data_IF_195258639678
#
_entry.id   IF_195258639678
#
_cell.length_a   1.000
_cell.length_b   1.000
_cell.length_c   1.000
_cell.angle_alpha   90.00
_cell.angle_beta   90.00
_cell.angle_gamma   90.00
#
_symmetry.space_group_name_H-M   'P 1'
#
loop_
_entity.id
_entity.type
_entity.pdbx_description
1 polymer ?
#
# COMPACT_ATOMS: atom_id res chain seq x y z
N UNK A 1 25.50 -66.83 19.04
CA UNK A 1 26.01 -66.17 17.96
C UNK A 1 26.56 -64.13 18.23
N UNK A 2 27.95 -64.49 19.49
CA UNK A 2 29.05 -63.62 18.81
C UNK A 2 29.05 -62.79 18.79
N UNK A 3 28.91 -61.75 20.43
CA UNK A 3 30.40 -61.12 20.66
C UNK A 3 30.32 -59.63 19.64
N UNK A 4 30.70 -58.38 20.30
CA UNK A 4 31.81 -58.18 20.90
C UNK A 4 31.85 -56.96 22.11
N UNK A 5 32.22 -57.14 22.92
CA UNK A 5 32.27 -56.16 24.17
C UNK A 5 34.00 -55.67 23.69
N UNK A 6 34.22 -54.29 23.48
CA UNK A 6 35.58 -53.38 23.90
C UNK A 6 35.60 -52.28 23.53
N UNK A 7 35.95 -50.80 24.44
CA UNK A 7 36.95 -50.90 25.06
C UNK A 7 37.09 -49.22 25.67
N UNK A 8 37.74 -49.02 26.69
CA UNK A 8 37.82 -47.40 27.37
C UNK A 8 38.72 -46.83 26.51
N UNK A 9 39.08 -45.87 26.36
CA UNK A 9 39.95 -44.98 27.14
C UNK A 9 39.63 -43.31 27.41
N UNK A 10 39.37 -42.80 28.58
CA UNK A 10 39.65 -41.62 28.99
C UNK A 10 41.38 -41.06 28.62
N UNK A 11 41.28 -40.18 27.76
CA UNK A 11 42.53 -39.61 28.01
C UNK A 11 42.75 -38.30 29.17
N UNK A 12 44.25 -37.98 29.65
CA UNK A 12 44.38 -36.89 30.50
C UNK A 12 43.96 -35.58 30.60
N UNK A 13 43.50 -34.93 31.37
CA UNK A 13 43.67 -33.68 31.68
C UNK A 13 44.62 -32.91 31.17
N UNK A 14 44.78 -31.63 30.93
CA UNK A 14 45.73 -30.88 30.50
C UNK A 14 45.50 -29.23 30.86
N UNK A 15 46.44 -29.13 32.27
CA UNK A 15 46.24 -27.80 32.35
C UNK A 15 46.87 -26.62 31.69
N UNK A 16 46.83 -25.44 32.02
CA UNK A 16 46.85 -24.48 30.56
C UNK A 16 48.37 -23.56 30.99
N UNK A 17 48.48 -23.24 29.68
CA UNK A 17 49.98 -22.04 29.78
C UNK A 17 49.51 -21.03 28.79
N UNK A 18 50.78 -20.27 28.66
CA UNK A 18 50.04 -18.77 29.43
C UNK A 18 49.53 -17.69 28.62
N UNK A 19 48.69 -16.73 29.12
CA UNK A 19 48.65 -15.22 28.61
C UNK A 19 49.58 -15.05 27.24
N UNK A 20 48.84 -14.91 25.86
CA UNK A 20 49.17 -13.91 25.04
C UNK A 20 48.59 -12.71 24.80
N UNK A 21 49.60 -11.63 24.72
CA UNK A 21 49.21 -10.28 24.48
C UNK A 21 48.13 -9.85 23.71
N UNK A 22 47.38 -8.59 24.17
CA UNK A 22 46.24 -8.28 23.34
C UNK A 22 47.13 -7.25 22.43
N UNK A 23 46.52 -7.73 21.60
CA UNK A 23 46.33 -6.68 20.03
C UNK A 23 45.04 -6.18 20.39
N UNK A 24 45.30 -4.68 19.46
CA UNK A 24 44.02 -3.78 19.71
C UNK A 24 42.58 -4.31 19.07
N UNK A 25 41.67 -4.59 19.88
CA UNK A 25 40.53 -4.58 18.81
C UNK A 25 40.25 -3.91 17.84
N UNK A 26 40.26 -4.03 16.94
CA UNK A 26 39.74 -2.97 15.56
C UNK A 26 38.02 -2.94 15.81
N UNK A 27 37.90 -1.54 16.03
CA UNK A 27 36.17 -1.39 15.81
C UNK A 27 35.77 -1.92 14.01
N UNK A 28 35.36 -3.29 13.88
CA UNK A 28 34.65 -3.69 12.92
C UNK A 28 33.25 -2.75 12.62
N UNK A 29 33.89 -2.23 11.64
CA UNK A 29 32.63 -1.04 10.59
C UNK A 29 31.49 -2.26 10.80
N UNK A 30 30.37 -1.57 10.87
CA UNK A 30 29.05 -2.60 10.55
C UNK A 30 29.00 -2.78 9.19
N UNK A 31 29.42 -4.07 8.39
CA UNK A 31 29.52 -4.92 7.99
C UNK A 31 28.26 -4.78 7.26
N UNK A 32 27.80 -4.32 5.99
CA UNK A 32 26.36 -4.10 5.36
C UNK A 32 25.49 -4.64 5.64
N UNK A 33 24.26 -3.89 6.15
CA UNK A 33 23.40 -4.49 6.40
C UNK A 33 22.80 -5.01 4.97
N UNK A 34 22.40 -6.17 4.43
CA UNK A 34 22.16 -7.04 3.27
C UNK A 34 20.82 -6.61 3.83
N UNK A 35 19.92 -5.94 2.85
CA UNK A 35 18.50 -5.44 2.82
C UNK A 35 17.87 -6.58 2.95
N UNK A 36 16.95 -6.63 4.15
CA UNK A 36 15.87 -7.43 4.54
C UNK A 36 14.92 -7.47 3.03
N UNK A 37 13.58 -7.93 3.13
CA UNK A 37 12.48 -7.69 2.08
C UNK A 37 12.29 -5.93 2.12
N UNK A 38 11.87 -4.81 0.94
CA UNK A 38 11.04 -3.79 1.46
C UNK A 38 10.21 -3.59 1.66
N UNK A 39 10.18 -2.65 2.99
CA UNK A 39 8.48 -2.78 3.47
C UNK A 39 8.14 -2.49 2.47
N UNK A 40 6.70 -3.54 1.93
CA UNK A 40 5.92 -3.24 1.10
C UNK A 40 4.28 -2.86 0.89
N UNK A 41 3.85 -2.19 0.64
CA UNK A 41 2.15 -1.53 0.26
C UNK A 41 1.50 -2.43 -1.13
N UNK A 42 0.85 -2.72 -0.74
CA UNK A 42 0.08 -3.91 -1.91
C UNK A 42 -1.90 -2.93 -1.55
N UNK A 43 -2.25 -2.05 -2.53
CA UNK A 43 -3.58 -1.41 -2.52
C UNK A 43 -4.34 -2.08 -3.57
N UNK A 44 -5.46 -2.83 -3.21
CA UNK A 44 -6.24 -3.04 -4.67
C UNK A 44 -7.82 -1.68 -4.58
N UNK A 45 -7.91 -1.22 -6.18
CA UNK A 45 -8.71 -0.29 -6.23
C UNK A 45 -9.90 -0.90 -7.39
N UNK A 46 -11.54 -0.50 -6.77
CA UNK A 46 -12.36 -1.23 -7.33
C UNK A 46 -13.38 0.20 -7.26
N UNK A 47 -14.27 -0.68 -9.24
CA UNK A 47 -15.25 -0.18 -9.29
C UNK A 47 -16.04 -1.33 -9.96
N UNK A 48 -17.15 -0.63 -10.57
CA UNK A 48 -18.14 -2.21 -11.71
C UNK A 48 -16.99 -2.46 -12.76
N UNK A 49 -17.27 -1.56 -13.89
CA UNK A 49 -16.40 -2.38 -15.15
C UNK A 49 -14.78 -2.09 -15.32
N UNK A 50 -13.92 -1.56 -14.01
CA UNK A 50 -12.32 -1.70 -13.89
C UNK A 50 -12.12 -1.09 -15.48
N UNK A 51 -12.35 0.10 -15.86
CA UNK A 51 -12.21 0.83 -16.86
C UNK A 51 -12.48 2.34 -16.95
N UNK A 52 -13.08 2.91 -15.77
CA UNK A 52 -12.85 3.84 -15.43
C UNK A 52 -12.38 5.21 -14.02
N UNK A 53 -13.16 4.46 -13.03
CA UNK A 53 -12.60 5.04 -12.00
C UNK A 53 -11.54 4.55 -10.89
N UNK A 54 -11.75 3.03 -10.75
CA UNK A 54 -10.71 2.32 -10.44
C UNK A 54 -9.33 2.28 -11.46
N UNK A 55 -9.52 2.37 -12.88
CA UNK A 55 -7.83 2.14 -13.35
C UNK A 55 -7.13 3.33 -13.99
N UNK A 56 -8.09 4.46 -13.53
CA UNK A 56 -7.26 5.86 -13.09
C UNK A 56 -6.41 5.75 -12.06
N UNK A 57 -7.22 5.87 -10.61
CA UNK A 57 -6.41 5.76 -9.67
C UNK A 57 -5.57 4.86 -9.62
N UNK A 58 -5.72 3.66 -9.90
CA UNK A 58 -4.53 2.58 -10.06
C UNK A 58 -3.05 3.38 -10.46
N UNK A 59 -2.93 3.77 -11.82
CA UNK A 59 -2.12 4.20 -12.43
C UNK A 59 -1.38 5.90 -11.86
N UNK A 60 -2.45 6.37 -11.25
CA UNK A 60 -2.11 7.64 -10.92
C UNK A 60 -1.23 7.65 -9.47
N UNK A 61 -1.64 6.33 -9.03
CA UNK A 61 -2.04 6.14 -7.46
C UNK A 61 -0.30 5.46 -7.70
N UNK A 62 0.05 4.81 -8.28
CA UNK A 62 1.10 3.99 -8.73
C UNK A 62 2.17 4.64 -9.38
N UNK A 63 1.75 5.91 -10.22
CA UNK A 63 3.33 6.73 -9.77
C UNK A 63 3.33 7.95 -9.34
N UNK A 64 2.40 8.17 -8.34
CA UNK A 64 2.65 9.00 -6.89
C UNK A 64 3.66 8.21 -6.31
N UNK A 65 3.50 7.11 -6.09
CA UNK A 65 4.16 6.52 -5.03
C UNK A 65 5.57 5.82 -5.98
N UNK A 66 5.82 5.72 -6.70
CA UNK A 66 6.64 5.36 -7.56
C UNK A 66 7.76 6.81 -7.50
N UNK A 67 7.14 8.22 -8.04
CA UNK A 67 7.93 9.05 -7.72
C UNK A 67 8.34 9.49 -6.48
N UNK A 68 7.38 9.15 -5.27
CA UNK A 68 8.02 9.37 -4.02
C UNK A 68 9.07 8.10 -3.47
N UNK A 69 8.65 7.58 -3.62
CA UNK A 69 9.45 6.28 -3.06
C UNK A 69 10.98 5.79 -3.92
N UNK A 70 10.72 5.82 -4.99
CA UNK A 70 11.85 5.57 -5.85
C UNK A 70 12.00 3.87 -5.42
N UNK A 71 13.38 4.21 -5.31
CA UNK A 71 14.02 2.59 -5.13
C UNK A 71 14.14 2.34 -3.44
N UNK A 72 13.77 3.51 -2.36
CA UNK A 72 13.61 3.03 -0.89
C UNK A 72 12.35 2.01 -0.24
N UNK A 73 11.25 2.18 -1.51
CA UNK A 73 10.07 0.95 -0.46
C UNK A 73 9.53 0.60 -2.05
N UNK A 74 8.69 -0.31 -1.89
CA UNK A 74 8.15 -1.32 -2.73
C UNK A 74 6.74 -0.63 -2.85
N UNK A 75 5.58 -0.36 -3.41
CA UNK A 75 4.42 -0.37 -3.76
C UNK A 75 3.77 -1.11 -5.22
N UNK A 76 2.71 -1.52 -4.73
CA UNK A 76 2.05 -2.31 -5.69
C UNK A 76 0.49 -1.98 -5.78
N UNK A 77 -0.06 -1.08 -6.86
CA UNK A 77 -1.50 -0.86 -6.99
C UNK A 77 -2.04 -1.71 -8.60
N UNK A 78 -3.16 -2.33 -7.83
CA UNK A 78 -4.24 -2.92 -8.79
C UNK A 78 -5.01 -2.51 -8.73
N UNK A 79 -5.98 -3.04 -9.42
CA UNK A 79 -7.62 -2.79 -10.00
C UNK A 79 -8.55 -3.99 -10.43
N UNK A 80 -9.35 -3.69 -9.94
CA UNK A 80 -10.57 -4.74 -10.43
C UNK A 80 -11.71 -4.05 -10.53
N UNK A 81 -13.09 -5.20 -11.04
CA UNK A 81 -14.03 -4.69 -11.31
C UNK A 81 -15.34 -5.74 -10.82
N UNK A 82 -16.42 -5.23 -10.05
CA UNK A 82 -17.21 -6.34 -9.72
C UNK A 82 -18.02 -6.89 -11.18
N UNK A 83 -18.15 -6.13 -11.97
CA UNK A 83 -18.54 -6.84 -13.30
C UNK A 83 -18.24 -6.07 -14.24
N UNK A 84 -16.66 -6.73 -14.80
CA UNK A 84 -16.07 -6.02 -15.99
C UNK A 84 -16.62 -6.41 -16.98
N UNK A 85 -16.62 -5.64 -18.32
CA UNK A 85 -17.19 -6.36 -19.44
C UNK A 85 -15.45 -6.18 -20.21
N UNK A 86 -14.82 -7.36 -20.61
CA UNK A 86 -14.04 -7.56 -21.19
C UNK A 86 -13.44 -7.32 -22.70
N UNK A 87 -14.53 -7.28 -23.07
CA UNK A 87 -14.92 -5.99 -24.82
C UNK A 87 -14.07 -4.56 -24.80
N UNK A 88 -14.19 -4.08 -23.38
CA UNK A 88 -14.41 -2.45 -23.20
C UNK A 88 -12.90 -2.37 -22.74
N UNK A 89 -12.54 -1.12 -23.04
CA UNK A 89 -10.85 -0.13 -22.67
C UNK A 89 -11.55 0.90 -21.94
N UNK A 90 -10.36 1.43 -21.41
CA UNK A 90 -10.55 2.62 -20.73
C UNK A 90 -10.80 3.72 -21.83
N UNK A 91 -11.98 4.43 -21.42
CA UNK A 91 -12.57 5.32 -22.72
C UNK A 91 -11.50 6.58 -23.07
N UNK A 92 -11.51 7.32 -24.33
CA UNK A 92 -10.48 7.97 -24.68
C UNK A 92 -10.64 9.13 -23.79
N UNK A 93 -11.55 9.75 -23.60
CA UNK A 93 -11.46 11.12 -22.50
C UNK A 93 -10.89 11.34 -21.51
N UNK A 94 -10.80 9.95 -20.66
CA UNK A 94 -9.91 9.32 -19.52
C UNK A 94 -8.67 9.31 -19.70
N UNK A 95 -8.33 9.06 -20.58
CA UNK A 95 -6.61 8.67 -21.34
C UNK A 95 -6.22 10.35 -21.78
N UNK A 96 -6.94 11.49 -21.89
CA UNK A 96 -6.64 12.54 -22.08
C UNK A 96 -6.30 13.34 -20.91
N UNK A 97 -6.68 12.65 -19.39
CA UNK A 97 -6.66 13.31 -18.08
C UNK A 97 -5.87 12.74 -17.77
N UNK A 98 -4.87 11.66 -18.14
CA UNK A 98 -3.86 10.90 -17.78
C UNK A 98 -2.35 11.50 -16.88
N UNK A 99 -2.45 11.67 -15.94
CA UNK A 99 -1.16 12.57 -15.54
C UNK A 99 -0.10 12.76 -16.04
N UNK A 100 0.58 12.18 -16.79
CA UNK A 100 1.75 11.74 -17.26
C UNK A 100 1.79 11.10 -18.71
N UNK A 101 2.41 11.10 -19.02
CA UNK A 101 2.49 10.13 -20.82
C UNK A 101 2.81 8.82 -20.23
N UNK A 102 3.48 8.80 -19.34
CA UNK A 102 3.67 7.09 -19.32
C UNK A 102 2.26 6.28 -18.36
N UNK A 103 1.69 7.29 -17.87
CA UNK A 103 -0.15 6.95 -17.16
C UNK A 103 -0.89 6.74 -18.15
N UNK A 104 -0.70 7.81 -19.18
CA UNK A 104 -1.73 7.62 -20.24
C UNK A 104 -1.20 5.62 -21.45
N UNK A 105 0.22 5.79 -21.36
CA UNK A 105 0.39 4.50 -21.78
C UNK A 105 -0.22 3.06 -21.40
N UNK A 106 0.00 3.25 -19.93
CA UNK A 106 -0.65 2.17 -18.81
C UNK A 106 -2.04 1.98 -19.35
N UNK A 107 -2.80 3.05 -18.79
CA UNK A 107 -4.16 3.51 -19.24
C UNK A 107 -4.60 2.99 -20.60
N UNK A 108 -3.88 2.98 -21.79
CA UNK A 108 -4.25 2.53 -22.82
C UNK A 108 -3.97 1.29 -22.57
N UNK A 109 -2.85 0.63 -22.06
CA UNK A 109 -2.68 -1.27 -22.49
C UNK A 109 -3.23 -1.73 -21.08
N UNK A 110 -3.92 -1.05 -20.52
CA UNK A 110 -5.09 -1.55 -19.47
C UNK A 110 -6.02 -2.20 -19.94
N UNK A 111 -6.42 -3.42 -18.96
CA UNK A 111 -7.58 -4.87 -19.13
C UNK A 111 -8.26 -4.98 -18.45
N UNK A 112 -9.38 -4.99 -18.22
CA UNK A 112 -10.54 -4.60 -17.44
C UNK A 112 -10.26 -6.24 -16.66
N UNK A 113 -10.61 -6.33 -15.02
CA UNK A 113 -9.95 -7.43 -14.30
C UNK A 113 -11.32 -7.72 -13.61
N UNK A 114 -11.77 -8.86 -13.10
CA UNK A 114 -12.40 -9.50 -11.94
C UNK A 114 -12.22 -9.13 -10.69
N UNK A 115 -12.83 -8.91 -9.80
CA UNK A 115 -12.92 -8.62 -8.52
C UNK A 115 -13.32 -10.64 -8.38
N UNK A 116 -12.14 -11.05 -7.31
CA UNK A 116 -12.28 -12.16 -6.92
C UNK A 116 -12.04 -12.32 -5.27
N UNK A 117 -12.18 -12.99 -4.56
CA UNK A 117 -11.42 -13.29 -3.42
C UNK A 117 -9.95 -13.49 -3.51
N UNK A 118 -9.30 -13.56 -4.22
CA UNK A 118 -7.74 -14.05 -4.75
C UNK A 118 -7.32 -12.39 -5.24
N UNK A 119 -8.02 -11.82 -5.82
CA UNK A 119 -7.41 -10.47 -5.87
C UNK A 119 -7.20 -9.20 -4.70
N UNK A 120 -8.16 -9.99 -3.57
CA UNK A 120 -8.43 -9.61 -2.31
C UNK A 120 -7.54 -9.46 -1.15
N UNK A 121 -6.63 -11.17 -1.55
CA UNK A 121 -5.96 -11.56 -0.72
C UNK A 121 -4.70 -10.77 -0.92
N UNK A 122 -3.87 -10.64 0.55
CA UNK A 122 -2.59 -10.31 1.09
C UNK A 122 -2.44 -8.55 0.38
N UNK A 123 -3.66 -7.69 0.36
CA UNK A 123 -3.81 -6.52 -0.01
C UNK A 123 -3.71 -5.88 1.25
N UNK A 124 -2.75 -4.71 1.46
CA UNK A 124 -3.02 -4.39 2.60
C UNK A 124 -4.43 -3.17 2.59
N UNK A 125 -4.72 -2.73 1.27
CA UNK A 125 -5.52 -1.31 1.48
C UNK A 125 -6.46 -1.61 0.29
N UNK A 126 -7.64 -1.75 0.94
CA UNK A 126 -9.02 -1.42 -0.42
C UNK A 126 -9.69 -0.43 -0.29
N UNK A 127 -9.71 0.20 -1.71
CA UNK A 127 -10.23 1.90 -2.19
C UNK A 127 -11.37 0.87 -3.03
N UNK A 128 -12.59 1.23 -2.79
CA UNK A 128 -14.08 1.78 -3.65
C UNK A 128 -14.10 2.55 -4.13
N UNK A 129 -14.99 2.33 -5.29
CA UNK A 129 -15.73 3.67 -5.88
C UNK A 129 -17.00 4.60 -5.25
N UNK A 130 -17.88 3.10 -4.45
CA UNK A 130 -18.76 3.80 -4.43
C UNK A 130 -19.05 2.44 -2.80
N UNK A 131 -19.89 2.76 -1.65
CA UNK A 131 -20.56 2.17 -0.73
C UNK A 131 -21.03 0.34 -1.33
N UNK A 132 -21.93 0.24 -2.64
CA UNK A 132 -21.97 -0.48 -3.03
C UNK A 132 -21.09 -1.50 -3.70
N UNK A 133 -19.74 -0.55 -3.71
CA UNK A 133 -18.37 -1.71 -4.08
C UNK A 133 -18.02 -2.12 -3.31
N UNK A 134 -18.01 -1.46 -1.86
CA UNK A 134 -17.53 -2.17 -0.46
C UNK A 134 -18.47 -3.22 -0.45
N UNK A 135 -19.75 -3.02 -0.46
CA UNK A 135 -20.53 -4.35 -0.01
C UNK A 135 -20.52 -5.41 -0.59
N UNK A 136 -19.86 -5.65 -2.30
CA UNK A 136 -19.45 -6.46 -3.48
C UNK A 136 -17.79 -7.10 -2.75
N UNK A 137 -16.91 -5.98 -2.32
CA UNK A 137 -15.64 -6.30 -1.48
C UNK A 137 -16.31 -7.52 -0.08
N UNK A 138 -17.07 -6.87 0.33
CA UNK A 138 -17.51 -7.69 1.74
C UNK A 138 -18.15 -8.96 1.29
N UNK A 139 -18.62 -9.14 0.73
CA UNK A 139 -19.25 -10.38 0.35
C UNK A 139 -18.42 -11.72 -0.43
N UNK A 140 -17.19 -10.93 -1.17
CA UNK A 140 -15.90 -11.77 -1.38
C UNK A 140 -15.61 -11.97 -0.01
N UNK A 141 -14.78 -11.07 0.73
CA UNK A 141 -13.98 -11.65 2.04
C UNK A 141 -14.57 -9.99 2.93
N UNK A 142 -15.73 -10.94 4.04
CA UNK A 142 -15.95 -10.17 5.18
C UNK A 142 -14.84 -9.56 6.26
N UNK A 143 -13.69 -10.20 5.93
CA UNK A 143 -12.64 -9.65 6.82
C UNK A 143 -11.62 -8.94 6.64
N UNK A 144 -12.11 -7.69 5.11
CA UNK A 144 -11.63 -7.06 4.54
C UNK A 144 -12.38 -5.84 5.26
N UNK A 145 -13.29 -5.60 6.24
CA UNK A 145 -13.82 -4.66 6.53
C UNK A 145 -12.87 -3.32 7.19
N UNK A 146 -11.88 -3.91 8.01
CA UNK A 146 -10.83 -2.74 8.59
C UNK A 146 -9.77 -2.07 7.51
N UNK A 147 -9.73 -2.61 6.03
CA UNK A 147 -9.14 -2.35 5.07
C UNK A 147 -9.75 -1.98 4.15
N UNK A 148 -11.21 -1.85 3.29
CA UNK A 148 -11.72 -1.12 2.50
C UNK A 148 -12.52 0.19 3.01
N UNK A 149 -12.01 0.81 2.06
CA UNK A 149 -12.65 2.45 2.09
C UNK A 149 -13.17 3.06 0.79
N UNK A 150 -14.32 3.99 0.65
CA UNK A 150 -14.50 4.48 -0.59
C UNK A 150 -13.46 5.48 -0.66
N UNK A 151 -13.07 5.56 -1.77
CA UNK A 151 -12.25 6.44 -2.76
C UNK A 151 -12.56 7.82 -1.73
N UNK A 152 -13.23 8.44 -1.72
CA UNK A 152 -13.88 9.84 -0.84
C UNK A 152 -13.68 9.71 0.43
N UNK A 153 -13.78 8.53 1.18
CA UNK A 153 -13.75 8.36 2.28
C UNK A 153 -12.52 8.48 2.82
N UNK A 154 -11.43 7.88 1.88
CA UNK A 154 -9.88 7.99 2.30
C UNK A 154 -9.59 9.55 1.78
N UNK A 155 -10.38 10.32 1.18
CA UNK A 155 -10.11 11.75 0.82
C UNK A 155 -10.38 12.46 2.36
N UNK A 156 -11.45 11.90 2.48
CA UNK A 156 -12.13 13.31 4.19
C UNK A 156 -11.61 12.51 5.16
N UNK A 157 -10.94 10.98 5.51
CA UNK A 157 -10.14 10.99 6.81
C UNK A 157 -8.87 11.76 6.40
N UNK A 158 -8.42 11.93 5.55
CA UNK A 158 -7.03 12.37 4.86
C UNK A 158 -6.77 13.92 4.82
N UNK A 159 -7.82 14.51 4.78
CA UNK A 159 -7.81 15.88 4.52
C UNK A 159 -8.10 16.48 5.94
N UNK A 160 -9.43 15.78 6.62
CA UNK A 160 -9.81 16.25 7.80
C UNK A 160 -9.44 16.00 9.14
N UNK A 161 -8.61 14.95 8.71
CA UNK A 161 -7.68 14.49 10.63
C UNK A 161 -6.24 14.04 10.07
N UNK A 162 -6.00 14.29 8.99
CA UNK A 162 -3.90 14.14 8.83
C UNK A 162 -3.38 13.89 9.87
N UNK A 163 -3.20 15.79 10.72
CA UNK A 163 -2.61 15.51 11.78
C UNK A 163 -2.36 14.73 12.65
N UNK A 164 -3.93 14.30 12.84
CA UNK A 164 -4.20 13.29 13.98
C UNK A 164 -3.68 11.89 13.63
N UNK A 165 -4.14 11.45 12.40
CA UNK A 165 -3.38 10.41 12.01
C UNK A 165 -1.57 10.01 12.02
N UNK A 166 -1.14 11.50 11.50
CA UNK A 166 0.06 11.54 11.85
C UNK A 166 0.89 11.81 13.23
N UNK A 167 0.44 12.11 14.11
CA UNK A 167 0.55 11.87 15.62
C UNK A 167 0.36 10.43 15.92
N UNK A 168 -0.84 9.59 15.29
CA UNK A 168 -0.92 8.30 15.30
C UNK A 168 -0.46 7.22 15.07
N UNK A 169 0.59 7.32 13.65
CA UNK A 169 1.19 6.59 12.83
C UNK A 169 2.74 7.30 12.63
N UNK A 170 3.80 6.75 13.80
CA UNK A 170 4.94 7.66 13.25
C UNK A 170 5.71 7.26 11.83
N UNK A 171 6.15 7.94 10.81
CA UNK A 171 7.09 7.52 10.17
C UNK A 171 8.00 6.53 10.22
N UNK A 172 7.70 5.41 8.92
CA UNK A 172 8.22 4.29 9.00
C UNK A 172 7.71 3.27 10.25
N UNK A 173 6.37 3.77 10.64
CA UNK A 173 5.35 2.79 11.15
C UNK A 173 4.59 1.39 10.13
N UNK A 174 4.81 1.38 9.00
CA UNK A 174 4.40 0.60 8.07
C UNK A 174 2.87 0.80 7.74
N UNK A 175 2.40 0.46 6.37
CA UNK A 175 1.25 0.17 6.42
C UNK A 175 -0.21 -0.24 6.87
N UNK A 176 0.24 -1.47 7.38
CA UNK A 176 -0.51 -2.21 8.69
C UNK A 176 -1.00 -1.28 9.82
N UNK A 177 -0.29 -0.16 9.77
CA UNK A 177 -0.52 0.63 11.32
C UNK A 177 -1.17 2.13 10.61
N UNK A 178 -0.73 2.34 9.65
CA UNK A 178 -1.67 3.33 9.13
C UNK A 178 -3.11 2.71 8.74
N UNK A 179 -3.35 1.76 7.99
CA UNK A 179 -4.55 1.28 7.26
C UNK A 179 -5.45 0.94 9.28
N UNK A 180 -4.66 0.40 10.27
CA UNK A 180 -5.02 0.12 11.28
C UNK A 180 -5.80 1.48 12.15
N UNK A 181 -5.16 2.49 11.79
CA UNK A 181 -5.28 3.56 12.78
C UNK A 181 -6.86 4.56 11.64
N UNK A 182 -6.45 4.80 10.31
CA UNK A 182 -7.51 4.75 9.74
C UNK A 182 -8.90 3.82 9.46
N UNK A 183 -8.43 2.76 9.85
CA UNK A 183 -10.17 1.66 10.60
C UNK A 183 -10.66 2.79 11.62
N UNK A 184 -9.88 3.13 12.64
CA UNK A 184 -10.32 3.45 14.03
C UNK A 184 -10.64 4.53 14.02
N UNK A 185 -10.50 6.14 13.31
CA UNK A 185 -10.38 6.83 12.80
C UNK A 185 -12.28 7.07 12.46
N UNK A 186 -11.82 5.97 11.60
CA UNK A 186 -13.53 5.75 9.99
C UNK A 186 -14.66 5.34 11.94
N UNK A 187 -14.25 4.03 12.19
CA UNK A 187 -15.01 3.71 13.41
C UNK A 187 -15.63 4.40 14.40
N UNK A 188 -14.65 5.32 14.90
CA UNK A 188 -14.90 6.54 16.34
C UNK A 188 -16.18 7.63 15.28
N UNK A 189 -15.42 8.00 13.83
CA UNK A 189 -16.66 9.33 13.30
C UNK A 189 -17.70 8.37 13.05
N UNK A 190 -18.19 7.14 12.79
CA UNK A 190 -19.42 6.46 12.49
C UNK A 190 -19.97 6.66 13.86
N UNK A 191 -19.22 6.29 14.92
CA UNK A 191 -20.00 6.21 16.21
C UNK A 191 -20.57 7.79 16.72
N UNK A 192 -20.00 8.67 16.52
CA UNK A 192 -20.30 10.05 16.66
C UNK A 192 -21.29 10.43 15.53
N UNK A 193 -21.79 9.77 14.60
CA UNK A 193 -23.15 9.92 13.71
C UNK A 193 -22.62 10.88 11.97
N UNK A 194 -21.39 10.76 12.43
CA UNK A 194 -20.34 11.16 10.49
C UNK A 194 -20.37 9.94 10.08
N UNK A 195 -20.72 10.65 8.91
CA UNK A 195 -20.78 9.41 7.49
C UNK A 195 -19.52 9.77 6.46
N UNK A 196 -18.30 9.62 6.96
CA UNK A 196 -16.89 9.81 6.05
C UNK A 196 -17.24 9.33 4.67
N UNK A 197 -17.83 8.03 4.13
CA UNK A 197 -17.59 7.22 3.08
C UNK A 197 -19.11 7.90 2.43
N UNK A 198 -17.88 7.97 1.30
CA UNK A 198 -19.17 8.49 -0.11
C UNK A 198 -18.81 8.12 -1.61
N UNK A 199 -19.61 8.41 -2.06
CA UNK A 199 -19.78 7.37 -3.86
C UNK A 199 -18.77 8.85 -4.67
N UNK A 200 -17.85 8.04 -5.53
CA UNK A 200 -17.25 8.47 -6.18
C UNK A 200 -17.73 8.90 -7.88
N UNK A 201 -18.53 9.52 -8.26
CA UNK A 201 -19.77 9.58 -9.46
C UNK A 201 -18.78 9.06 -10.92
N UNK A 202 -19.51 7.86 -11.19
CA UNK A 202 -19.54 7.25 -12.37
C UNK A 202 -19.51 7.94 -13.66
N UNK A 203 -18.66 8.41 -14.27
CA UNK A 203 -18.71 8.70 -15.50
C UNK A 203 -18.70 8.27 -16.79
N UNK A 204 -18.87 6.49 -16.70
CA UNK A 204 -19.02 5.79 -17.93
C UNK A 204 -20.32 5.86 -18.46
N UNK A 205 -20.25 6.16 -20.10
CA UNK A 205 -21.29 6.71 -20.87
C UNK A 205 -21.66 7.70 -21.10
N UNK A 206 -21.14 8.67 -20.03
CA UNK A 206 -21.44 10.29 -19.90
C UNK A 206 -20.60 11.20 -21.03
N UNK A 207 -20.42 12.18 -20.89
CA UNK A 207 -19.80 13.50 -21.36
C UNK A 207 -18.98 13.28 -20.62
N UNK A 208 -17.87 14.28 -21.68
CA UNK A 208 -16.53 14.39 -20.85
C UNK A 208 -16.14 15.01 -19.55
N UNK A 209 -16.56 16.22 -19.83
CA UNK A 209 -17.21 16.77 -18.09
C UNK A 209 -17.12 16.08 -17.17
N UNK A 210 -17.68 14.54 -17.45
CA UNK A 210 -17.89 13.55 -16.15
C UNK A 210 -16.56 13.19 -15.91
N UNK A 211 -15.63 12.75 -16.94
CA UNK A 211 -14.80 12.16 -16.72
C UNK A 211 -13.69 13.03 -15.83
N UNK A 212 -13.84 14.52 -16.30
CA UNK A 212 -13.02 15.64 -16.12
C UNK A 212 -12.59 15.98 -14.46
N UNK A 213 -14.81 15.99 -14.09
CA UNK A 213 -15.03 16.05 -12.65
C UNK A 213 -14.37 14.88 -11.85
N UNK A 214 -14.51 13.55 -12.26
CA UNK A 214 -14.15 12.21 -11.56
C UNK A 214 -12.33 12.40 -11.28
N UNK A 215 -11.83 12.74 -12.09
CA UNK A 215 -10.58 12.76 -11.44
C UNK A 215 -10.34 14.02 -10.75
N UNK A 216 -10.89 14.81 -11.51
CA UNK A 216 -10.03 16.13 -10.66
C UNK A 216 -10.51 15.52 -8.93
N UNK A 217 -11.71 15.31 -8.70
CA UNK A 217 -12.34 14.91 -7.38
C UNK A 217 -11.14 13.56 -6.52
N UNK A 218 -10.72 12.47 -7.52
CA UNK A 218 -9.51 11.73 -7.13
C UNK A 218 -8.29 12.02 -7.06
N UNK A 219 -7.62 12.99 -7.86
CA UNK A 219 -6.20 13.69 -7.68
C UNK A 219 -6.10 13.84 -6.43
N UNK A 220 -6.66 14.86 -5.60
CA UNK A 220 -5.90 14.93 -4.85
C UNK A 220 -5.43 14.43 -3.04
N UNK A 221 -6.39 13.00 -3.36
CA UNK A 221 -7.02 11.86 -2.03
C UNK A 221 -5.79 11.13 -3.17
N UNK A 222 -5.39 11.13 -4.69
CA UNK A 222 -4.43 9.58 -4.47
C UNK A 222 -3.16 10.43 -4.19
N UNK A 223 -2.85 11.84 -4.39
CA UNK A 223 -1.47 12.54 -3.94
C UNK A 223 -1.30 12.34 -2.06
N UNK A 224 -2.79 13.21 -1.15
CA UNK A 224 -2.63 12.68 0.09
C UNK A 224 -2.29 11.31 0.64
N UNK A 225 -2.63 10.20 0.00
CA UNK A 225 -2.92 8.30 0.35
C UNK A 225 -1.11 8.36 -0.04
N UNK A 226 -0.76 8.85 -1.34
CA UNK A 226 0.75 8.24 -1.36
C UNK A 226 1.38 9.08 -0.74
N UNK A 227 1.19 10.14 -0.08
CA UNK A 227 2.25 10.73 0.60
C UNK A 227 2.30 9.68 2.22
N UNK A 228 0.91 9.20 2.49
CA UNK A 228 1.17 9.02 3.78
C UNK A 228 1.41 7.58 3.92
N UNK A 229 1.36 6.58 2.72
CA UNK A 229 1.74 5.31 2.46
C UNK A 229 3.29 5.69 2.19
N UNK A 230 3.68 6.38 1.86
CA UNK A 230 5.31 6.77 1.65
C UNK A 230 5.69 6.96 3.23
N UNK A 231 5.19 7.78 3.58
CA UNK A 231 5.70 7.83 5.09
C UNK A 231 5.57 7.14 6.08
N UNK A 232 4.87 6.13 5.51
CA UNK A 232 4.50 5.02 6.21
C UNK A 232 5.66 4.35 6.11
N UNK A 233 5.52 3.81 5.18
CA UNK A 233 6.87 2.80 4.63
C UNK A 233 8.53 3.29 4.92
N UNK A 234 8.60 4.69 4.36
CA UNK A 234 9.79 5.09 4.47
C UNK A 234 9.77 6.35 5.37
N UNK A 235 10.42 5.91 6.81
CA UNK A 235 10.55 6.72 7.50
C UNK A 235 11.99 8.35 7.42
N UNK A 236 12.48 8.08 6.65
CA UNK A 236 13.73 8.88 6.31
C UNK A 236 13.29 9.73 4.84
N UNK A 237 11.77 9.50 4.43
CA UNK A 237 11.04 10.99 3.71
C UNK A 237 11.02 12.19 4.05
N UNK A 238 10.79 11.94 5.66
CA UNK A 238 10.30 13.65 6.52
C UNK A 238 11.12 14.24 6.99
N UNK A 239 12.84 13.19 6.57
CA UNK A 239 14.03 13.98 7.18
C UNK A 239 14.38 14.55 6.38
N UNK A 240 13.88 14.98 4.82
CA UNK A 240 14.86 15.68 4.05
C UNK A 240 14.03 16.96 3.85
N UNK A 241 12.71 17.17 4.52
CA UNK A 241 12.42 18.33 4.68
C UNK A 241 12.22 19.05 5.53
N UNK A 242 13.23 18.89 6.76
CA UNK A 242 13.50 19.36 7.99
C UNK A 242 14.31 19.86 7.74
N UNK A 243 15.47 20.17 6.58
CA UNK A 243 16.96 20.12 6.62
C UNK A 243 17.28 21.46 5.65
N UNK A 244 15.98 21.61 5.28
CA UNK A 244 16.03 22.47 3.99
C UNK A 244 16.00 24.44 4.69
N UNK A 245 16.20 24.81 5.87
CA UNK A 245 15.50 26.07 6.47
C UNK A 245 16.84 26.90 6.69
#
# INVERSE_FOLDING_TARGET
REDRLAEFRLGPAFLPHPADSAAPRQRATPAGRVPGPLPSARVLVVCTGNICRSAYVEYALQAQLNALLGDRGRAEVTSAGTEPNQALTVPGPLLDLAPSRRVRAALTQHRPQQLTGRSLADQDLVLTATDDHLDEVLREDPAAVRRTFTILGMGTLLRDHGEELAAAVPPGAGVTALVTALAELRSRLIAHGERPDADLPDPFRGPAEGYAAMAQTAQPIVELLAWEIARALDGDLVEEESTGA
#
